data_IF_761182968640
#
_entry.id   IF_761182968640
#
_cell.length_a   1.000
_cell.length_b   1.000
_cell.length_c   1.000
_cell.angle_alpha   90.00
_cell.angle_beta   90.00
_cell.angle_gamma   90.00
#
_symmetry.space_group_name_H-M   'P 1'
#
loop_
_entity.id
_entity.type
_entity.pdbx_description
1 polymer ?
#
# COMPACT_ATOMS: atom_id res chain seq x y z
N UNK A 1 -39.56 -28.17 -54.83
CA UNK A 1 -40.59 -26.89 -54.85
C UNK A 1 -41.27 -26.20 -53.66
N UNK A 2 -41.39 -25.25 -53.26
CA UNK A 2 -42.36 -24.18 -52.10
C UNK A 2 -40.72 -24.14 -51.03
N UNK A 3 -40.72 -22.78 -51.30
CA UNK A 3 -40.53 -21.60 -49.57
C UNK A 3 -41.12 -20.72 -49.43
N UNK A 4 -41.37 -19.82 -48.78
CA UNK A 4 -41.04 -19.69 -47.12
C UNK A 4 -42.00 -19.16 -46.17
N UNK A 5 -41.81 -18.95 -45.32
CA UNK A 5 -41.93 -18.44 -44.11
C UNK A 5 -41.89 -18.40 -42.81
N UNK A 6 -40.76 -16.74 -42.29
CA UNK A 6 -40.08 -16.07 -41.85
C UNK A 6 -41.34 -16.22 -39.73
N UNK A 7 -41.26 -15.97 -38.88
CA UNK A 7 -40.94 -15.64 -37.32
C UNK A 7 -41.08 -16.34 -36.52
N UNK A 8 -39.96 -15.02 -35.68
CA UNK A 8 -39.74 -14.58 -34.19
C UNK A 8 -40.28 -15.52 -33.01
N UNK A 9 -39.22 -16.36 -31.97
CA UNK A 9 -39.11 -15.06 -30.34
C UNK A 9 -38.19 -15.90 -29.96
N UNK A 10 -36.93 -15.14 -29.21
CA UNK A 10 -36.40 -14.77 -28.11
C UNK A 10 -35.80 -15.95 -27.24
N UNK A 11 -34.70 -15.76 -26.75
CA UNK A 11 -34.01 -15.73 -25.83
C UNK A 11 -33.72 -17.25 -24.99
N UNK A 12 -32.51 -17.02 -25.20
CA UNK A 12 -31.28 -17.65 -24.05
C UNK A 12 -30.01 -17.44 -24.61
N UNK A 13 -29.87 -16.74 -23.63
CA UNK A 13 -28.18 -15.74 -23.37
C UNK A 13 -27.58 -16.54 -22.65
N UNK A 14 -26.07 -16.85 -23.46
CA UNK A 14 -25.14 -17.60 -22.85
C UNK A 14 -24.07 -16.87 -23.90
N UNK A 15 -23.34 -15.40 -23.40
CA UNK A 15 -22.42 -15.18 -24.13
C UNK A 15 -21.51 -15.15 -23.45
N UNK A 16 -20.62 -16.69 -23.21
CA UNK A 16 -19.21 -16.80 -22.58
C UNK A 16 -18.19 -16.52 -22.99
N UNK A 17 -18.48 -14.70 -22.76
CA UNK A 17 -17.44 -13.80 -22.47
C UNK A 17 -16.35 -14.53 -21.62
N UNK A 18 -15.32 -15.39 -21.96
CA UNK A 18 -14.21 -15.52 -21.11
C UNK A 18 -13.72 -14.21 -20.93
N UNK A 19 -14.00 -13.96 -19.64
CA UNK A 19 -13.31 -13.04 -19.20
C UNK A 19 -11.70 -12.86 -18.80
N UNK A 20 -11.17 -12.39 -19.44
CA UNK A 20 -9.51 -12.02 -19.33
C UNK A 20 -9.28 -10.86 -18.01
N UNK A 21 -9.14 -11.85 -17.04
CA UNK A 21 -8.32 -11.20 -15.75
C UNK A 21 -6.87 -11.08 -15.53
N UNK A 22 -6.18 -9.92 -16.26
CA UNK A 22 -4.69 -9.32 -16.35
C UNK A 22 -4.88 -9.35 -14.69
N UNK A 23 -4.12 -10.28 -13.79
CA UNK A 23 -3.70 -10.39 -12.14
C UNK A 23 -2.53 -9.70 -12.71
N UNK A 24 -2.54 -8.21 -12.82
CA UNK A 24 -1.39 -7.31 -12.57
C UNK A 24 -1.20 -7.49 -11.13
N UNK A 25 0.24 -7.03 -11.19
CA UNK A 25 0.53 -6.59 -9.92
C UNK A 25 -0.09 -5.22 -9.10
N UNK A 26 -1.16 -5.86 -7.74
CA UNK A 26 -1.96 -4.54 -7.53
C UNK A 26 -0.98 -3.58 -7.35
N UNK A 27 -1.81 -2.38 -7.92
CA UNK A 27 -1.20 -1.15 -8.15
C UNK A 27 -1.97 -1.03 -6.55
N UNK A 28 -0.94 -0.67 -5.57
CA UNK A 28 -1.57 -0.26 -4.27
C UNK A 28 -1.03 0.98 -4.08
N UNK A 29 -2.65 1.56 -4.18
CA UNK A 29 -2.49 3.24 -4.69
C UNK A 29 -1.85 4.12 -2.93
N UNK A 30 -2.30 3.23 -1.93
CA UNK A 30 -1.23 3.79 -0.12
C UNK A 30 0.04 3.60 -0.29
N UNK A 31 0.50 3.03 -1.38
CA UNK A 31 2.00 2.98 -1.25
C UNK A 31 2.73 3.66 -2.45
N UNK A 32 1.89 4.34 -3.32
CA UNK A 32 2.52 5.26 -4.10
C UNK A 32 1.90 6.71 -3.94
N UNK A 33 0.83 7.31 -2.64
CA UNK A 33 0.53 7.92 -1.93
C UNK A 33 1.65 8.29 -0.85
N UNK A 34 1.96 6.89 -0.14
CA UNK A 34 2.92 7.65 0.72
C UNK A 34 4.62 7.76 0.00
N UNK A 35 4.97 7.24 -1.22
CA UNK A 35 6.14 7.62 -1.88
C UNK A 35 5.72 9.39 -2.19
N UNK A 36 4.54 9.58 -2.65
CA UNK A 36 4.46 10.82 -3.35
C UNK A 36 4.55 11.88 -1.74
N UNK A 37 4.06 11.70 -0.46
CA UNK A 37 4.42 12.21 0.75
C UNK A 37 5.88 12.06 1.33
N UNK A 38 6.33 10.74 0.78
CA UNK A 38 7.66 10.97 1.57
C UNK A 38 9.17 11.69 0.79
N UNK A 39 8.24 11.70 -0.34
CA UNK A 39 8.83 12.35 -1.88
C UNK A 39 9.02 14.00 -1.27
N UNK A 40 7.94 14.37 -1.35
CA UNK A 40 7.68 16.23 -0.48
C UNK A 40 8.67 16.28 0.80
N UNK A 41 8.08 15.40 1.54
CA UNK A 41 9.12 15.53 3.08
C UNK A 41 10.63 15.38 2.78
N UNK A 42 11.00 14.19 2.60
CA UNK A 42 12.29 14.29 2.04
C UNK A 42 13.51 14.90 1.13
N UNK A 43 12.53 15.67 0.75
CA UNK A 43 13.37 16.08 -1.11
C UNK A 43 13.69 15.06 -1.57
N UNK A 44 13.04 13.94 -1.99
CA UNK A 44 13.90 12.41 -2.93
C UNK A 44 13.86 13.18 -4.54
N UNK A 45 14.86 12.59 -4.85
CA UNK A 45 14.65 12.78 -6.47
C UNK A 45 14.53 11.63 -7.19
N UNK A 46 13.58 12.03 -8.72
CA UNK A 46 12.92 11.12 -9.02
C UNK A 46 13.34 9.77 -9.05
N UNK A 47 14.91 9.26 -8.79
CA UNK A 47 15.24 8.04 -8.86
C UNK A 47 15.29 7.49 -7.53
N UNK A 48 15.49 7.82 -6.71
CA UNK A 48 15.18 7.62 -5.05
C UNK A 48 13.57 7.51 -5.10
N UNK A 49 13.10 7.58 -5.54
CA UNK A 49 11.37 7.93 -5.03
C UNK A 49 10.94 6.38 -6.45
N UNK A 50 11.81 6.07 -7.05
CA UNK A 50 11.29 4.89 -7.81
C UNK A 50 12.04 3.28 -7.11
N UNK A 51 13.67 3.64 -6.70
CA UNK A 51 13.92 2.63 -5.57
C UNK A 51 13.20 2.60 -4.45
N UNK A 52 12.62 3.77 -3.38
CA UNK A 52 11.64 3.52 -2.85
C UNK A 52 10.76 2.53 -2.66
N UNK A 53 9.54 3.24 -3.55
CA UNK A 53 8.27 2.42 -4.21
C UNK A 53 8.28 0.72 -3.80
N UNK A 54 9.26 -0.03 -4.17
CA UNK A 54 9.17 -1.57 -3.76
C UNK A 54 9.62 -1.97 -2.77
N UNK A 55 10.05 -1.23 -1.77
CA UNK A 55 10.17 -0.96 -0.49
C UNK A 55 9.04 -0.89 0.31
N UNK A 56 8.52 0.31 0.00
CA UNK A 56 6.92 0.76 0.34
C UNK A 56 5.89 -0.44 -0.21
N UNK A 57 5.82 -0.83 -1.41
CA UNK A 57 4.96 -2.04 -1.43
C UNK A 57 5.17 -3.02 -0.81
N UNK A 58 6.19 -3.35 -0.38
CA UNK A 58 6.46 -4.70 1.14
C UNK A 58 6.22 -4.08 2.12
N UNK A 59 6.15 -3.31 2.41
CA UNK A 59 5.91 -3.02 4.06
C UNK A 59 4.44 -2.73 3.66
N UNK A 60 3.86 -2.37 3.27
CA UNK A 60 2.30 -1.75 2.99
C UNK A 60 1.09 -2.78 3.74
N UNK A 61 1.47 -4.25 3.66
CA UNK A 61 0.56 -5.27 3.81
C UNK A 61 1.25 -5.71 5.15
N UNK A 62 2.49 -5.74 5.32
CA UNK A 62 2.65 -5.87 6.91
C UNK A 62 1.87 -4.86 8.36
N UNK A 63 2.47 -3.30 7.01
CA UNK A 63 2.22 -2.69 8.10
C UNK A 63 0.63 -2.43 8.55
N UNK A 64 -0.61 -2.64 7.23
CA UNK A 64 -2.24 -3.02 7.20
C UNK A 64 -2.37 -3.63 8.54
N UNK A 65 -1.34 -4.70 8.41
CA UNK A 65 -1.92 -6.47 9.32
C UNK A 65 -1.16 -5.45 10.39
N UNK A 66 -0.49 -5.29 10.83
CA UNK A 66 -0.65 -4.32 12.31
C UNK A 66 -0.93 -3.74 12.53
N UNK A 67 -1.79 -3.06 12.11
CA UNK A 67 -2.54 -1.79 12.58
C UNK A 67 -3.97 -2.59 13.04
N UNK A 68 -4.08 -3.14 11.70
CA UNK A 68 -5.75 -3.65 11.60
C UNK A 68 -5.74 -4.78 12.77
N UNK A 69 -4.52 -5.53 13.51
CA UNK A 69 -4.86 -6.70 14.37
C UNK A 69 -5.33 -6.36 15.50
N UNK A 70 -6.85 -6.93 15.64
CA UNK A 70 -7.56 -6.73 17.22
C UNK A 70 -6.64 -7.56 18.48
N UNK A 71 -5.81 -7.89 18.50
CA UNK A 71 -5.39 -8.90 19.58
C UNK A 71 -4.18 -7.61 19.74
N UNK A 72 -4.03 -7.44 19.14
CA UNK A 72 -2.69 -6.22 19.58
C UNK A 72 -2.94 -5.12 20.43
N UNK A 73 -2.72 -4.81 21.53
CA UNK A 73 -2.29 -3.62 22.04
C UNK A 73 -1.72 -2.60 21.31
N UNK A 74 -2.61 -1.22 21.72
CA UNK A 74 -1.47 -0.02 21.10
C UNK A 74 0.00 0.04 21.22
N UNK A 75 0.26 -0.45 22.43
CA UNK A 75 2.02 -0.91 22.83
C UNK A 75 2.62 -1.84 21.68
N UNK A 76 2.03 -3.02 21.71
CA UNK A 76 2.36 -3.90 21.14
C UNK A 76 2.53 -3.81 19.32
N UNK A 77 1.38 -2.86 18.63
CA UNK A 77 1.16 -2.43 17.61
C UNK A 77 2.29 -1.23 17.09
N UNK A 78 2.31 -0.86 18.20
CA UNK A 78 3.60 0.38 17.92
C UNK A 78 4.94 -0.84 17.85
N UNK A 79 5.45 -1.65 18.94
CA UNK A 79 6.95 -2.30 18.92
C UNK A 79 6.88 -3.03 17.51
N UNK A 80 5.73 -3.49 16.92
CA UNK A 80 6.00 -4.30 15.20
C UNK A 80 6.07 -3.30 14.40
N UNK A 81 5.70 -2.37 14.62
CA UNK A 81 5.67 -1.37 13.58
C UNK A 81 7.41 -0.51 13.49
N UNK A 82 7.70 -0.43 14.86
CA UNK A 82 9.15 -0.04 14.97
C UNK A 82 10.15 -0.93 14.34
N UNK A 83 9.68 -2.38 14.44
CA UNK A 83 10.32 -3.35 14.13
C UNK A 83 10.30 -3.99 12.63
N UNK A 84 9.25 -3.52 12.12
CA UNK A 84 8.74 -3.46 10.58
C UNK A 84 9.99 -2.31 9.67
N UNK A 85 9.53 -1.40 10.90
CA UNK A 85 10.76 -0.67 9.56
C UNK A 85 12.28 -0.40 10.10
N UNK A 86 12.40 -1.08 10.67
CA UNK A 86 13.85 -1.52 11.12
C UNK A 86 14.31 -2.52 10.59
N UNK A 87 13.56 -3.86 9.90
CA UNK A 87 13.64 -4.64 8.73
C UNK A 87 14.37 -4.07 7.64
N UNK A 88 13.88 -3.41 7.38
CA UNK A 88 14.12 -2.55 5.73
C UNK A 88 14.94 -1.40 6.15
N UNK A 89 15.77 -0.80 7.27
CA UNK A 89 16.85 -0.06 7.15
C UNK A 89 18.03 -0.10 6.79
N UNK A 90 18.92 -1.35 6.05
CA UNK A 90 19.58 -1.41 5.27
C UNK A 90 19.44 -1.11 3.67
N UNK A 91 18.01 -1.33 3.24
CA UNK A 91 17.80 -0.85 2.09
C UNK A 91 17.27 0.79 2.30
N UNK A 92 16.52 1.26 2.53
CA UNK A 92 16.76 3.00 3.16
C UNK A 92 17.89 3.56 3.57
N UNK A 93 18.86 3.03 3.98
CA UNK A 93 20.01 3.45 4.22
C UNK A 93 21.22 4.20 2.63
N UNK A 94 20.40 2.56 1.55
CA UNK A 94 21.42 2.67 0.67
C UNK A 94 20.79 3.72 -0.55
N UNK A 95 20.00 4.03 -0.57
CA UNK A 95 18.86 4.86 -1.57
C UNK A 95 18.77 6.38 -0.79
N UNK A 96 19.00 6.50 0.28
CA UNK A 96 18.81 7.46 0.99
C UNK A 96 20.02 8.43 1.55
N UNK A 97 20.40 9.53 1.59
CA UNK A 97 21.40 10.17 2.35
C UNK A 97 21.41 9.86 3.79
N UNK A 98 22.44 10.33 5.06
CA UNK A 98 22.39 10.24 6.04
C UNK A 98 21.06 10.90 6.28
N UNK A 99 20.73 12.50 6.17
CA UNK A 99 20.33 13.64 6.50
C UNK A 99 18.76 13.09 6.16
N UNK A 100 18.32 12.50 4.95
CA UNK A 100 16.65 11.71 4.73
C UNK A 100 16.70 10.48 5.31
N UNK A 101 17.48 9.76 5.69
CA UNK A 101 17.08 8.88 6.56
C UNK A 101 16.76 9.11 8.26
N UNK A 102 17.60 10.23 8.62
CA UNK A 102 17.48 10.72 9.99
C UNK A 102 16.08 11.23 9.77
N UNK A 103 15.98 12.25 8.77
CA UNK A 103 14.33 12.65 8.75
C UNK A 103 13.62 11.57 8.52
N UNK A 104 13.58 10.19 7.95
CA UNK A 104 12.43 9.16 7.67
C UNK A 104 12.16 9.16 9.09
N UNK A 105 13.20 8.76 9.28
CA UNK A 105 13.35 7.82 11.26
C UNK A 105 12.28 8.86 12.22
N UNK A 106 12.52 10.42 12.40
CA UNK A 106 11.61 11.30 13.03
C UNK A 106 10.36 11.61 12.39
N UNK A 107 10.36 11.51 11.10
CA UNK A 107 8.82 11.11 10.40
C UNK A 107 8.45 9.84 11.41
N UNK A 108 8.61 8.89 10.88
CA UNK A 108 8.30 7.41 11.37
C UNK A 108 7.69 7.22 13.00
N UNK A 109 8.41 7.88 14.02
CA UNK A 109 8.33 8.22 15.46
C UNK A 109 7.10 9.14 15.58
N UNK A 110 6.97 10.08 14.63
CA UNK A 110 6.21 11.20 14.86
C UNK A 110 4.89 10.36 14.78
N UNK A 111 4.55 9.71 13.48
CA UNK A 111 2.99 8.91 13.20
C UNK A 111 3.00 8.09 14.12
N UNK A 112 3.65 7.12 14.86
CA UNK A 112 4.25 6.49 15.89
C UNK A 112 3.42 7.34 17.34
N UNK A 113 3.57 8.42 17.86
CA UNK A 113 3.34 8.61 18.59
C UNK A 113 2.15 9.93 18.51
N UNK A 114 1.69 10.30 17.25
CA UNK A 114 0.36 10.88 17.18
C UNK A 114 -0.41 9.59 17.35
N UNK A 115 -0.05 8.48 16.74
CA UNK A 115 -1.44 7.24 16.77
C UNK A 115 -1.91 6.97 18.46
N UNK A 116 -0.59 7.17 19.22
CA UNK A 116 -0.61 7.04 20.76
C UNK A 116 -1.45 8.14 21.54
N UNK A 117 -1.23 9.09 20.90
CA UNK A 117 -1.79 10.09 21.57
C UNK A 117 -3.47 10.83 20.94
N UNK A 118 -3.78 9.87 20.13
CA UNK A 118 -4.79 9.89 20.03
C UNK A 118 -6.19 8.85 20.44
N UNK A 119 -5.39 7.82 20.79
CA UNK A 119 -6.07 6.60 21.40
C UNK A 119 -6.23 7.03 23.23
N UNK A 120 -5.27 8.03 23.97
CA UNK A 120 -5.29 8.37 24.98
C UNK A 120 -5.95 9.62 25.08
N UNK A 121 -7.02 10.61 24.38
CA UNK A 121 -7.26 11.61 24.06
C UNK A 121 -8.72 11.72 23.57
N UNK A 122 -9.33 10.13 23.23
CA UNK A 122 -10.25 10.13 22.51
C UNK A 122 -10.95 8.94 23.14
N UNK A 123 -10.94 8.99 24.78
CA UNK A 123 -12.12 8.26 25.96
C UNK A 123 -13.24 9.14 26.25
#
# INVERSE_FOLDING_TARGET
>A
MKKPFTLLTSAACLIGFLILAPTAPAQNPAAEEKVIALGQQLKLTPQQEVEVLPILKEEAPKFEAIKNDPSLSGMQKMKQLHALHSENAPQWQRILTPAQYQQLQAIREQDIKKAIAKKRGGG
#
